data_IF_144313443341
#
_entry.id   IF_144313443341
#
_cell.length_a   1.000
_cell.length_b   1.000
_cell.length_c   1.000
_cell.angle_alpha   90.00
_cell.angle_beta   90.00
_cell.angle_gamma   90.00
#
_symmetry.space_group_name_H-M   'P 1'
#
loop_
_entity.id
_entity.type
_entity.pdbx_description
1 polymer ?
#
# COMPACT_ATOMS: atom_id res chain seq x y z
N UNK A 1 -16.35 -18.77 18.07
CA UNK A 1 -14.99 -17.58 17.84
C UNK A 1 -14.07 -17.68 17.40
N UNK A 2 -13.79 -19.27 16.51
CA UNK A 2 -13.17 -19.31 15.11
C UNK A 2 -13.11 -17.88 14.20
N UNK A 3 -14.62 -18.02 14.09
CA UNK A 3 -14.97 -17.19 12.56
C UNK A 3 -15.01 -15.38 13.17
N UNK A 4 -14.65 -15.07 14.13
CA UNK A 4 -14.09 -13.83 14.32
C UNK A 4 -12.57 -13.74 14.35
N UNK A 5 -12.17 -14.42 14.81
CA UNK A 5 -10.62 -14.83 15.03
C UNK A 5 -10.71 -14.20 13.16
N UNK A 6 -10.41 -15.13 12.09
CA UNK A 6 -10.18 -14.78 10.89
C UNK A 6 -10.85 -13.53 10.17
N UNK A 7 -11.81 -13.25 10.80
CA UNK A 7 -11.80 -11.83 10.18
C UNK A 7 -12.00 -10.55 10.74
N UNK A 8 -11.03 -10.87 12.09
CA UNK A 8 -10.09 -9.44 12.11
C UNK A 8 -8.32 -9.73 11.34
N UNK A 9 -8.46 -10.87 11.29
CA UNK A 9 -6.60 -11.28 10.69
C UNK A 9 -6.61 -10.35 9.40
N UNK A 10 -8.38 -10.63 8.41
CA UNK A 10 -8.40 -10.24 7.17
C UNK A 10 -8.06 -8.96 7.11
N UNK A 11 -9.22 -7.86 8.33
CA UNK A 11 -8.91 -6.39 8.13
C UNK A 11 -7.35 -5.50 8.36
N UNK A 12 -6.60 -6.70 9.12
CA UNK A 12 -5.17 -6.36 9.07
C UNK A 12 -4.19 -6.43 7.80
N UNK A 13 -5.03 -7.30 7.09
CA UNK A 13 -3.61 -7.36 5.67
C UNK A 13 -3.99 -5.93 5.22
N UNK A 14 -3.01 -6.22 4.40
CA UNK A 14 -2.94 -4.95 3.37
C UNK A 14 -4.94 -5.55 1.89
N UNK A 15 -5.22 -4.79 1.61
CA UNK A 15 -6.05 -4.90 0.17
C UNK A 15 -5.36 -5.12 -1.07
N UNK A 16 -4.35 -4.70 -1.41
CA UNK A 16 -3.39 -5.10 -2.85
C UNK A 16 -2.04 -4.21 -2.45
N UNK A 17 -0.84 -4.81 -2.97
CA UNK A 17 0.36 -4.88 -3.12
C UNK A 17 0.71 -4.37 -4.37
N UNK A 18 1.51 -3.40 -4.97
CA UNK A 18 1.70 -3.52 -6.36
C UNK A 18 3.08 -3.07 -6.31
N UNK A 19 3.99 -3.53 -7.43
CA UNK A 19 5.34 -3.58 -7.75
C UNK A 19 5.54 -2.23 -9.09
N UNK A 20 6.35 -1.44 -9.10
CA UNK A 20 6.27 -0.26 -9.85
C UNK A 20 8.09 -0.08 -10.22
N UNK A 21 7.93 1.32 -11.06
CA UNK A 21 9.50 2.01 -10.80
C UNK A 21 9.37 3.15 -10.32
N UNK A 22 10.24 3.45 -9.14
CA UNK A 22 9.96 4.54 -8.41
C UNK A 22 11.16 5.69 -8.14
N UNK A 23 11.68 6.38 -8.77
CA UNK A 23 12.75 7.52 -8.95
C UNK A 23 13.51 6.05 -9.61
N UNK A 24 13.38 5.52 -10.85
CA UNK A 24 14.35 4.59 -11.19
C UNK A 24 14.86 3.31 -10.60
N UNK A 25 14.22 3.27 -9.32
CA UNK A 25 14.37 2.13 -8.53
C UNK A 25 13.02 0.81 -8.31
N UNK A 26 13.11 -0.19 -7.91
CA UNK A 26 11.89 -1.07 -7.78
C UNK A 26 11.62 -0.46 -6.30
N UNK A 27 10.05 -0.46 -6.45
CA UNK A 27 9.38 -0.07 -4.74
C UNK A 27 7.76 -0.95 -5.50
N UNK A 28 7.67 -1.16 -3.98
CA UNK A 28 6.18 -1.56 -3.71
C UNK A 28 5.15 -1.05 -2.93
N UNK A 29 3.83 -0.46 -3.63
CA UNK A 29 3.09 0.43 -3.17
C UNK A 29 2.25 -0.34 -2.25
N UNK A 30 1.71 -0.16 -0.77
CA UNK A 30 1.39 -1.45 0.21
C UNK A 30 -0.03 -0.26 0.18
N UNK A 31 -1.69 -0.66 -0.54
CA UNK A 31 -2.55 0.02 -0.32
C UNK A 31 -3.38 -1.00 0.58
N UNK A 32 -4.15 -0.14 1.90
CA UNK A 32 -4.85 -0.64 2.94
C UNK A 32 -5.68 -0.46 3.00
N UNK A 33 -6.77 -2.16 3.52
CA UNK A 33 -7.66 -2.01 3.41
C UNK A 33 -8.85 -1.49 3.95
N UNK A 34 -8.91 -0.57 5.33
CA UNK A 34 -9.33 0.49 5.49
C UNK A 34 -9.48 1.63 6.42
N UNK A 35 -10.13 2.61 6.43
CA UNK A 35 -9.65 3.17 7.49
C UNK A 35 -8.69 4.74 7.49
N UNK A 36 -8.10 5.37 8.37
CA UNK A 36 -7.36 6.52 8.18
C UNK A 36 -5.97 5.74 7.98
N UNK A 37 -5.68 4.81 7.79
CA UNK A 37 -4.35 4.12 8.03
C UNK A 37 -3.72 4.82 6.03
N UNK A 38 -2.13 4.58 5.94
CA UNK A 38 -1.45 5.23 5.27
C UNK A 38 -1.49 3.73 4.26
N UNK A 39 -1.72 4.55 3.41
CA UNK A 39 -1.00 3.39 2.19
C UNK A 39 0.56 3.96 1.76
N UNK A 40 1.83 2.85 2.24
CA UNK A 40 2.82 2.99 2.40
C UNK A 40 3.49 2.52 1.00
N UNK A 41 4.68 3.48 0.76
CA UNK A 41 5.65 3.00 -0.55
C UNK A 41 6.78 2.18 -0.26
N UNK A 42 7.29 1.44 -0.09
CA UNK A 42 8.52 1.07 0.24
C UNK A 42 9.89 0.46 -0.80
N UNK A 43 10.66 0.23 -0.58
CA UNK A 43 11.78 0.42 -1.29
C UNK A 43 11.82 -0.83 -1.37
N UNK A 44 13.05 -1.67 -2.38
CA UNK A 44 13.38 -3.04 -2.54
C UNK A 44 13.79 -4.26 -1.43
N UNK A 45 14.04 -3.36 -0.72
CA UNK A 45 14.60 -3.84 0.88
C UNK A 45 13.53 -3.86 1.49
N UNK A 46 12.29 -3.28 1.37
CA UNK A 46 11.06 -3.55 2.28
C UNK A 46 11.02 -2.49 3.30
N UNK A 47 11.59 -0.92 3.25
CA UNK A 47 11.91 -0.48 4.03
C UNK A 47 10.78 0.83 3.63
N UNK A 48 10.06 1.27 4.56
CA UNK A 48 8.86 1.98 4.06
C UNK A 48 9.61 3.67 4.08
N UNK A 49 9.60 4.18 2.30
CA UNK A 49 9.79 5.42 2.54
C UNK A 49 8.84 6.32 2.87
N UNK A 50 7.38 6.61 2.34
CA UNK A 50 6.48 7.50 2.41
C UNK A 50 5.22 6.84 2.25
N UNK A 51 4.37 7.91 2.38
CA UNK A 51 2.69 7.89 2.38
C UNK A 51 2.42 8.49 1.28
N UNK A 52 2.47 7.71 0.03
CA UNK A 52 1.66 8.98 -1.11
C UNK A 52 0.14 8.96 -0.94
N UNK A 53 -0.79 8.08 0.01
CA UNK A 53 -2.29 8.00 -0.22
C UNK A 53 -2.46 7.53 0.96
N UNK A 54 -3.84 7.90 1.33
CA UNK A 54 -4.39 7.15 2.84
C UNK A 54 -4.42 8.29 3.64
N UNK A 55 -4.85 7.90 4.87
CA UNK A 55 -4.92 8.47 5.67
C UNK A 55 -6.19 9.46 6.34
N UNK A 56 -6.41 10.25 6.88
CA UNK A 56 -7.78 10.35 7.13
C UNK A 56 -8.05 11.34 6.03
N UNK A 57 -7.21 12.76 5.13
CA UNK A 57 -7.44 13.25 4.24
C UNK A 57 -6.91 12.49 2.57
N UNK A 58 -6.79 11.09 3.26
CA UNK A 58 -6.56 10.50 1.34
C UNK A 58 -5.63 11.04 0.91
N UNK A 59 -4.77 11.78 1.04
CA UNK A 59 -3.38 12.28 0.83
C UNK A 59 -1.93 12.24 1.15
N UNK A 60 -2.26 11.09 1.99
CA UNK A 60 -1.09 10.64 2.72
C UNK A 60 -0.21 11.13 3.50
N UNK A 61 1.16 11.05 3.39
CA UNK A 61 2.22 12.28 4.82
C UNK A 61 2.51 13.14 4.14
N UNK A 62 2.32 13.23 2.80
CA UNK A 62 2.86 14.50 2.37
C UNK A 62 4.38 14.71 2.30
N UNK A 63 4.98 13.76 2.54
CA UNK A 63 6.47 13.37 2.45
C UNK A 63 7.54 12.68 1.01
N UNK A 64 6.54 11.93 0.31
CA UNK A 64 7.35 11.27 -1.23
C UNK A 64 8.08 12.15 -2.27
N UNK A 65 8.56 12.14 -2.35
CA UNK A 65 9.59 13.01 -3.36
C UNK A 65 8.99 13.20 -4.68
N UNK A 66 8.26 12.28 -5.15
CA UNK A 66 7.49 12.31 -6.21
C UNK A 66 6.18 11.92 -6.48
N UNK A 67 5.02 12.26 -7.42
CA UNK A 67 3.83 11.43 -7.25
C UNK A 67 4.05 9.97 -7.87
N UNK A 68 3.41 9.42 -7.42
CA UNK A 68 2.96 7.79 -8.09
C UNK A 68 2.84 7.77 -9.12
N UNK A 69 3.53 7.05 -10.47
CA UNK A 69 3.25 6.49 -11.57
C UNK A 69 1.73 6.38 -12.07
N UNK A 70 0.79 6.34 -13.41
CA UNK A 70 -0.44 5.81 -13.49
C UNK A 70 -0.51 4.16 -13.07
N UNK A 71 -1.87 3.65 -12.46
CA UNK A 71 -1.94 2.56 -12.70
C UNK A 71 -1.52 1.74 -13.45
N UNK A 72 -1.62 1.96 -14.78
CA UNK A 72 -1.73 0.91 -15.91
C UNK A 72 0.09 0.93 -16.05
N UNK A 73 1.18 1.79 -15.74
CA UNK A 73 2.25 1.56 -15.65
C UNK A 73 2.29 0.67 -13.92
N UNK A 74 1.96 0.22 -13.20
CA UNK A 74 2.02 -0.72 -11.83
C UNK A 74 1.75 -1.76 -12.12
N UNK A 75 2.50 -3.27 -11.90
CA UNK A 75 2.47 -4.57 -11.65
C UNK A 75 1.73 -4.65 -10.16
N UNK A 76 0.32 -5.50 -10.02
CA UNK A 76 -0.01 -6.33 -8.93
C UNK A 76 0.51 -7.34 -8.87
N UNK A 77 0.96 -7.90 -7.62
CA UNK A 77 1.94 -8.44 -7.13
C UNK A 77 0.99 -9.62 -6.14
N UNK A 78 0.13 -8.65 -5.59
CA UNK A 78 -0.89 -9.42 -4.30
C UNK A 78 -2.28 -8.51 -4.26
N UNK A 79 -3.36 -9.40 -4.34
CA UNK A 79 -4.54 -8.90 -3.58
C UNK A 79 -5.03 -9.94 -2.80
N UNK A 80 -5.91 -9.27 -1.29
CA UNK A 80 -7.03 -10.04 -0.63
C UNK A 80 -7.91 -10.84 -1.22
N UNK A 81 -7.95 -12.11 -1.04
CA UNK A 81 -9.09 -12.70 -1.57
C UNK A 81 -10.17 -12.02 -0.83
N UNK A 82 -11.43 -12.02 -2.35
CA UNK A 82 -12.85 -11.10 -1.76
C UNK A 82 -12.95 -12.37 -0.67
#
# INVERSE_FOLDING_TARGET
MLHKRTQSALRLQPQQIYTLNYEGKRAFYVVEGCCDRMNTLHDAAGYAQCAPSGGITGKGDRRCPAPLPPRDQMQLVWERAK
#
